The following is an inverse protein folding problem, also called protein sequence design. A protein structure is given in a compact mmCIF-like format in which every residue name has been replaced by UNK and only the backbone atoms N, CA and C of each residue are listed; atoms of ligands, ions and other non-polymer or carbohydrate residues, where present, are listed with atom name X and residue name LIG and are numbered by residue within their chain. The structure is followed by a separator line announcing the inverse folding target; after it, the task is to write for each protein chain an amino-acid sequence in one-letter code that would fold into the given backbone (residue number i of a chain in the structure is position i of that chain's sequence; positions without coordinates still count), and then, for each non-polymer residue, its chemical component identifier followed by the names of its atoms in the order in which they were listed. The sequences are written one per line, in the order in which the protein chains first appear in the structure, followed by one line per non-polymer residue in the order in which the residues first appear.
data_IF_698235024321
#
_entry.id   IF_698235024321
#
_cell.length_a   1.000
_cell.length_b   1.000
_cell.length_c   1.000
_cell.angle_alpha   90.00
_cell.angle_beta   90.00
_cell.angle_gamma   90.00
#
_symmetry.space_group_name_H-M   'P 1'
#
loop_
_entity.id
_entity.type
_entity.pdbx_description
1 polymer ?
#
# COMPACT_ATOMS: atom_id res chain seq x y z
N UNK A 1 18.50 8.64 13.89
CA UNK A 1 17.86 8.29 12.82
C UNK A 1 16.60 9.41 12.47
N UNK A 2 16.78 9.87 11.32
CA UNK A 2 16.31 11.05 10.62
C UNK A 2 14.51 10.77 10.77
N UNK A 3 14.30 11.43 10.78
CA UNK A 3 12.75 11.52 10.70
C UNK A 3 11.68 11.28 9.34
N UNK A 4 12.50 12.00 8.71
CA UNK A 4 12.55 11.92 6.75
C UNK A 4 12.59 9.94 6.53
N UNK A 5 13.02 8.95 7.30
CA UNK A 5 13.27 8.08 6.72
C UNK A 5 11.85 7.07 7.31
N UNK A 6 10.77 7.25 8.23
CA UNK A 6 9.45 6.48 8.88
C UNK A 6 9.04 6.08 7.55
N UNK A 7 8.30 6.84 6.77
CA UNK A 7 7.39 7.08 5.75
C UNK A 7 7.72 6.30 5.03
N UNK A 8 8.83 6.05 4.66
CA UNK A 8 9.63 5.10 3.68
C UNK A 8 9.70 4.08 4.41
N UNK A 9 9.84 3.75 5.77
CA UNK A 9 10.22 2.13 6.64
C UNK A 9 8.82 1.59 6.37
N UNK A 10 7.96 1.90 6.84
CA UNK A 10 6.36 2.15 7.04
C UNK A 10 6.12 1.24 5.32
N UNK A 11 6.06 1.81 4.22
CA UNK A 11 5.88 1.53 2.76
C UNK A 11 6.69 0.27 2.68
N UNK A 12 8.02 0.48 2.68
CA UNK A 12 9.06 -0.77 2.47
C UNK A 12 8.56 -1.81 3.09
N UNK A 13 8.26 -2.03 4.56
CA UNK A 13 7.81 -3.09 5.61
C UNK A 13 6.49 -3.26 4.58
N UNK A 14 6.03 -2.58 4.28
CA UNK A 14 4.47 -3.57 3.19
C UNK A 14 4.61 -3.99 2.76
N UNK A 15 5.84 -3.54 1.63
CA UNK A 15 6.15 -4.24 0.09
C UNK A 15 7.12 -5.19 0.23
N UNK A 16 7.88 -5.24 1.53
CA UNK A 16 8.52 -6.09 1.95
C UNK A 16 7.50 -7.89 2.06
N UNK A 17 6.69 -7.27 3.11
CA UNK A 17 5.79 -8.68 3.36
C UNK A 17 5.05 -9.11 2.04
N UNK A 18 4.25 -8.30 1.61
CA UNK A 18 3.85 -8.37 0.17
C UNK A 18 4.88 -9.26 -0.79
N UNK A 19 5.74 -8.85 -1.21
CA UNK A 19 7.10 -9.46 -1.93
C UNK A 19 7.42 -10.73 -1.59
N UNK A 20 7.68 -11.08 -0.22
CA UNK A 20 8.02 -12.16 0.42
C UNK A 20 7.00 -13.01 0.61
N UNK A 21 6.01 -12.78 1.31
CA UNK A 21 4.39 -13.31 1.13
C UNK A 21 4.58 -13.62 -0.61
N UNK A 22 4.28 -13.04 -1.59
CA UNK A 22 3.39 -13.50 -2.47
C UNK A 22 5.19 -14.77 -3.42
N UNK A 23 6.25 -14.44 -2.75
CA UNK A 23 7.42 -15.54 -3.77
C UNK A 23 7.20 -16.66 -2.68
N UNK A 24 7.01 -16.63 -1.73
CA UNK A 24 6.60 -18.22 -0.65
C UNK A 24 4.66 -18.68 -1.74
N UNK A 25 4.24 -17.59 -1.71
CA UNK A 25 3.15 -18.31 -1.88
C UNK A 25 3.39 -18.89 -3.63
N UNK A 26 4.43 -18.65 -4.15
CA UNK A 26 4.16 -18.81 -5.95
C UNK A 26 5.27 -19.79 -5.61
N UNK A 27 6.03 -20.04 -4.79
CA UNK A 27 7.23 -21.56 -4.46
C UNK A 27 6.26 -22.33 -3.72
N UNK A 28 4.94 -22.21 -3.03
CA UNK A 28 4.57 -22.76 -2.75
C UNK A 28 3.83 -23.83 -3.53
N UNK A 29 3.03 -23.02 -4.33
CA UNK A 29 2.24 -23.24 -5.79
C UNK A 29 2.63 -24.01 -6.28
N UNK A 30 3.88 -23.50 -7.25
CA UNK A 30 4.28 -24.20 -8.40
C UNK A 30 5.15 -25.26 -7.58
N UNK A 31 5.56 -25.79 -6.31
CA UNK A 31 5.79 -27.21 -6.23
C UNK A 31 5.15 -27.91 -6.08
N UNK A 32 3.57 -28.21 -6.39
CA UNK A 32 2.80 -29.03 -6.59
C UNK A 32 1.84 -29.18 -8.03
N UNK A 33 2.53 -29.34 -8.99
CA UNK A 33 1.50 -30.07 -9.98
C UNK A 33 1.12 -31.59 -10.23
N UNK A 34 0.34 -31.76 -8.73
CA UNK A 34 -0.49 -33.07 -9.30
C UNK A 34 -1.12 -33.18 -11.03
N UNK A 35 -0.99 -34.18 -11.58
CA UNK A 35 -1.53 -34.17 -12.71
C UNK A 35 -2.77 -34.90 -12.15
N UNK A 36 -4.14 -34.38 -12.22
CA UNK A 36 -5.27 -35.23 -11.55
C UNK A 36 -6.22 -34.79 -13.21
N UNK A 37 -6.30 -35.57 -13.53
CA UNK A 37 -7.32 -35.96 -14.81
C UNK A 37 -8.55 -35.32 -14.61
N UNK A 38 -8.64 -34.62 -15.54
CA UNK A 38 -9.88 -33.46 -16.30
C UNK A 38 -10.25 -32.37 -15.48
N UNK A 39 -9.59 -32.02 -15.16
CA UNK A 39 -9.87 -30.37 -14.66
C UNK A 39 -8.66 -29.89 -13.90
N UNK A 40 -8.10 -28.22 -14.15
CA UNK A 40 -7.01 -27.75 -13.95
C UNK A 40 -8.06 -27.08 -12.12
N UNK A 41 -7.52 -27.74 -10.95
CA UNK A 41 -8.05 -27.07 -9.75
C UNK A 41 -6.77 -26.58 -9.50
N UNK A 42 -6.82 -25.41 -9.28
CA UNK A 42 -5.37 -24.09 -8.90
C UNK A 42 -5.23 -24.07 -7.55
N UNK A 43 -6.25 -25.05 -6.67
CA UNK A 43 -5.92 -25.58 -5.21
C UNK A 43 -4.95 -26.29 -4.47
N UNK A 44 -4.20 -25.83 -3.77
CA UNK A 44 -2.92 -26.86 -2.98
C UNK A 44 -3.89 -27.71 -2.34
N UNK A 45 -3.80 -28.97 -2.51
CA UNK A 45 -4.14 -29.86 -1.72
C UNK A 45 -3.24 -30.22 -0.51
N UNK A 46 -2.72 -29.62 -0.30
CA UNK A 46 -1.53 -29.93 0.70
C UNK A 46 -1.79 -29.39 2.11
N UNK A 47 -2.57 -29.36 2.97
CA UNK A 47 -3.02 -29.79 4.33
C UNK A 47 -1.79 -28.55 5.49
N UNK A 48 -0.95 -28.78 5.09
CA UNK A 48 0.32 -28.05 5.72
C UNK A 48 0.64 -27.08 5.54
N UNK A 49 0.75 -26.86 4.36
CA UNK A 49 0.82 -25.10 3.19
C UNK A 49 -0.93 -24.55 3.82
N UNK A 50 -2.06 -25.11 3.00
CA UNK A 50 -2.86 -24.50 3.80
C UNK A 50 -2.86 -24.03 5.34
N UNK A 51 -2.71 -24.48 6.05
CA UNK A 51 -2.54 -24.16 7.30
C UNK A 51 -1.13 -23.14 7.68
N UNK A 52 -0.36 -23.40 7.20
CA UNK A 52 0.79 -22.09 7.18
C UNK A 52 0.12 -20.79 6.55
N UNK A 53 -0.47 -21.27 5.46
CA UNK A 53 -0.61 -19.79 4.74
C UNK A 53 -1.90 -19.28 5.45
N UNK A 54 -2.70 -19.55 5.97
CA UNK A 54 -3.80 -18.74 6.92
C UNK A 54 -3.25 -18.52 7.77
N UNK A 55 -2.89 -19.23 8.91
CA UNK A 55 -2.49 -19.14 10.29
C UNK A 55 -1.32 -18.38 10.56
N UNK A 56 -0.04 -18.72 9.69
CA UNK A 56 1.09 -18.14 9.74
C UNK A 56 1.17 -17.00 8.73
N UNK A 57 1.19 -17.40 7.88
CA UNK A 57 0.97 -15.69 6.68
C UNK A 57 0.08 -14.79 7.01
N UNK A 58 -0.98 -14.89 6.55
CA UNK A 58 -2.16 -13.87 7.05
C UNK A 58 -2.73 -13.55 8.23
N UNK A 59 -2.76 -14.09 8.84
CA UNK A 59 -2.48 -13.68 10.29
C UNK A 59 -1.73 -12.95 10.96
N UNK A 60 -0.86 -13.70 11.13
CA UNK A 60 0.29 -13.48 12.02
C UNK A 60 0.74 -12.20 11.37
N UNK A 61 1.98 -12.44 9.95
CA UNK A 61 2.77 -12.03 9.15
C UNK A 61 1.95 -10.69 8.48
N UNK A 62 0.95 -10.80 7.99
CA UNK A 62 -0.16 -9.77 6.88
C UNK A 62 -1.23 -8.69 8.28
N UNK A 63 -1.56 -9.83 9.38
CA UNK A 63 -2.88 -8.92 9.85
C UNK A 63 -1.44 -8.36 11.17
N UNK A 64 -1.41 -9.59 11.97
CA UNK A 64 -1.14 -8.75 13.11
C UNK A 64 0.11 -8.02 13.95
N UNK A 65 1.13 -8.47 12.93
CA UNK A 65 2.57 -8.21 13.05
C UNK A 65 2.65 -6.40 12.16
N UNK A 66 1.70 -5.72 11.02
CA UNK A 66 1.39 -5.12 10.75
C UNK A 66 0.85 -3.75 11.46
N UNK A 67 -0.27 -4.12 11.95
CA UNK A 67 -1.01 -3.66 12.99
C UNK A 67 -0.03 -3.36 14.43
N UNK A 68 0.37 -4.00 14.78
CA UNK A 68 1.53 -3.77 16.21
C UNK A 68 2.56 -3.02 15.55
N UNK A 69 3.30 -3.03 14.88
CA UNK A 69 4.39 -1.89 14.18
C UNK A 69 3.38 -0.64 14.00
N UNK A 70 2.36 -0.88 13.29
CA UNK A 70 2.14 0.55 12.64
C UNK A 70 1.72 1.41 14.29
N UNK A 71 0.98 0.66 15.03
CA UNK A 71 0.55 1.16 16.45
C UNK A 71 2.15 1.56 17.15
N UNK A 72 3.26 0.82 17.04
CA UNK A 72 4.43 1.18 17.88
C UNK A 72 4.84 2.74 17.15
N UNK A 73 4.85 2.61 15.98
CA UNK A 73 5.18 3.67 15.43
C UNK A 73 4.22 5.43 15.00
N UNK A 74 3.14 5.03 15.34
CA UNK A 74 1.94 5.45 15.48
C UNK A 74 2.16 6.59 16.91
N UNK A 75 2.78 5.40 18.15
CA UNK A 75 3.13 6.05 19.40
C UNK A 75 4.27 7.05 19.36
N UNK A 76 5.45 6.74 18.68
CA UNK A 76 6.37 7.01 17.92
C UNK A 76 6.80 8.31 17.49
N UNK A 77 5.64 8.37 16.64
CA UNK A 77 5.41 9.79 16.01
C UNK A 77 4.63 10.79 16.95
N UNK A 78 3.88 10.25 17.24
CA UNK A 78 3.16 11.65 18.53
C UNK A 78 4.03 11.65 19.56
N UNK A 79 4.92 11.10 19.87
CA UNK A 79 5.82 11.35 21.21
C UNK A 79 6.75 12.11 20.80
N UNK A 80 7.42 12.08 19.11
CA UNK A 80 8.11 13.05 18.81
C UNK A 80 7.87 14.74 18.31
N UNK A 81 6.85 14.43 17.82
CA UNK A 81 5.86 15.51 17.61
C UNK A 81 5.58 17.12 19.05
N UNK A 82 5.65 16.11 20.22
CA UNK A 82 5.25 16.48 21.57
C UNK A 82 6.75 17.05 21.72
N UNK A 83 7.82 16.13 22.12
CA UNK A 83 9.25 16.52 22.18
C UNK A 83 9.53 18.28 20.83
N UNK A 84 9.30 17.70 19.97
CA UNK A 84 10.01 18.92 19.17
C UNK A 84 8.86 20.29 19.31
N UNK A 85 7.69 20.16 20.02
CA UNK A 85 7.28 21.36 20.36
C UNK A 85 8.41 22.18 21.40
N UNK A 86 8.89 21.66 21.97
CA UNK A 86 9.35 22.34 23.70
C UNK A 86 11.01 22.65 22.99
N UNK A 87 11.36 22.28 21.92
CA UNK A 87 13.03 22.73 21.31
C UNK A 87 12.50 24.03 20.46
N UNK A 88 13.95 24.57 20.21
CA UNK A 88 14.01 26.35 19.96
C UNK A 88 14.32 25.54 18.40
N UNK A 89 13.97 24.92 17.83
CA UNK A 89 14.24 24.42 16.02
C UNK A 89 13.59 26.12 15.50
N UNK A 90 14.06 26.23 14.13
CA UNK A 90 13.73 27.22 13.20
C UNK A 90 12.72 26.86 13.13
N UNK A 91 12.03 28.02 12.51
CA UNK A 91 10.27 27.86 12.44
C UNK A 91 10.03 26.79 11.30
N UNK A 92 10.71 27.24 10.20
CA UNK A 92 10.45 26.48 8.82
C UNK A 92 10.55 25.17 8.88
N UNK A 93 12.01 24.39 9.89
CA UNK A 93 12.00 23.39 9.71
C UNK A 93 10.65 22.41 10.61
N UNK A 94 10.47 23.11 11.92
CA UNK A 94 9.13 22.80 12.37
C UNK A 94 7.87 22.57 11.75
N UNK A 95 7.67 23.34 10.67
CA UNK A 95 6.81 23.03 10.10
C UNK A 95 6.90 21.97 9.08
N UNK A 96 7.69 21.77 8.41
CA UNK A 96 8.02 20.50 7.60
C UNK A 96 7.88 18.97 8.53
N UNK A 97 8.85 19.07 9.34
CA UNK A 97 8.54 17.83 10.73
C UNK A 97 7.13 17.39 10.95
N UNK A 98 6.44 18.74 10.91
CA UNK A 98 4.69 18.81 11.44
C UNK A 98 4.04 18.35 10.63
N UNK A 99 4.21 18.42 9.30
CA UNK A 99 3.55 18.06 8.18
C UNK A 99 3.83 16.86 7.61
N UNK A 100 4.90 16.40 7.94
CA UNK A 100 5.39 14.85 7.63
C UNK A 100 4.64 13.82 8.74
N UNK A 101 4.99 14.54 10.05
CA UNK A 101 4.26 13.44 10.87
C UNK A 101 2.65 13.18 10.74
N UNK A 102 2.03 14.46 10.53
CA UNK A 102 0.53 14.27 10.68
C UNK A 102 0.55 13.50 9.02
N UNK A 103 1.11 13.67 8.08
CA UNK A 103 0.50 13.06 6.89
C UNK A 103 1.22 11.35 7.28
N UNK A 104 2.04 10.45 8.37
CA UNK A 104 1.94 9.41 8.50
C UNK A 104 1.29 8.98 9.60
N UNK A 105 0.63 9.56 10.50
CA UNK A 105 -0.35 9.71 11.73
C UNK A 105 -2.18 8.81 10.85
N UNK A 106 -2.04 10.41 9.76
CA UNK A 106 -3.44 10.04 9.00
C UNK A 106 -3.06 8.14 7.69
N UNK A 107 -2.31 8.14 7.48
CA UNK A 107 -1.64 6.90 6.73
C UNK A 107 -1.80 5.85 7.46
N UNK A 108 -1.29 5.63 8.92
CA UNK A 108 -1.64 4.94 10.26
C UNK A 108 -2.78 4.20 10.42
N UNK A 109 -3.66 5.52 10.51
CA UNK A 109 -5.63 5.52 10.73
C UNK A 109 -5.98 5.00 9.77
N UNK A 110 -5.44 5.34 8.66
CA UNK A 110 -6.26 5.05 7.53
C UNK A 110 -6.28 3.35 7.17
N UNK A 111 -4.95 2.88 7.23
CA UNK A 111 -4.33 1.42 6.83
C UNK A 111 -5.15 0.48 8.21
N UNK A 112 -4.89 1.24 9.28
CA UNK A 112 -5.81 0.59 10.43
C UNK A 112 -7.07 0.25 10.34
N UNK A 113 -8.11 1.34 9.84
CA UNK A 113 -9.39 0.85 9.57
C UNK A 113 -9.92 0.32 8.18
N UNK A 114 -8.99 0.33 7.12
CA UNK A 114 -9.14 -0.80 6.18
C UNK A 114 -8.79 -2.12 6.39
N UNK A 115 -7.51 -2.09 6.99
CA UNK A 115 -6.88 -3.65 7.37
C UNK A 115 -7.37 -4.50 8.60
N UNK A 116 -7.79 -3.38 9.90
CA UNK A 116 -8.29 -4.29 10.60
C UNK A 116 -9.46 -5.21 10.66
N UNK A 117 -11.04 -5.08 9.61
CA UNK A 117 -11.89 -5.73 9.36
C UNK A 117 -11.58 -7.22 8.88
N UNK A 118 -11.20 -7.35 7.78
CA UNK A 118 -9.84 -8.52 7.28
C UNK A 118 -8.85 -9.26 7.97
N UNK A 119 -8.46 -8.48 8.67
CA UNK A 119 -7.74 -9.65 10.07
C UNK A 119 -8.35 -10.13 10.76
N UNK A 120 -9.48 -9.35 11.21
CA UNK A 120 -10.30 -9.86 12.42
C UNK A 120 -11.69 -11.03 11.22
N UNK A 121 -12.24 -10.75 10.39
CA UNK A 121 -12.77 -11.21 9.75
C UNK A 121 -12.12 -12.97 9.56
N UNK A 122 -11.02 -12.87 8.71
CA UNK A 122 -9.95 -13.86 9.02
C UNK A 122 -9.90 -15.06 10.06
N UNK A 123 -9.22 -14.30 10.91
CA UNK A 123 -9.10 -14.83 12.77
C UNK A 123 -10.68 -15.23 13.09
N UNK A 124 -12.08 -14.83 12.63
CA UNK A 124 -13.07 -15.34 13.30
C UNK A 124 -13.44 -16.46 12.32
N UNK A 125 -12.89 -16.71 11.07
CA UNK A 125 -13.58 -17.97 10.28
C UNK A 125 -12.31 -19.17 10.81
N UNK A 126 -10.86 -18.17 10.84
CA UNK A 126 -10.32 -19.48 11.19
C UNK A 126 -10.33 -20.80 12.31
N UNK A 127 -11.64 -20.26 13.31
CA UNK A 127 -12.08 -21.31 14.26
C UNK A 127 -12.73 -22.27 13.55
N UNK A 128 -12.54 -22.87 13.90
CA UNK A 128 -13.94 -24.61 13.43
C UNK A 128 -15.41 -24.20 14.26
N UNK A 129 -15.74 -23.23 13.88
CA UNK A 129 -17.17 -23.25 13.88
C UNK A 129 -18.33 -24.09 12.99
N UNK A 130 -18.59 -25.19 13.54
CA UNK A 130 -19.54 -26.02 13.06
C UNK A 130 -21.00 -25.36 12.33
N UNK A 131 -20.63 -24.31 11.63
CA UNK A 131 -21.89 -23.55 10.67
C UNK A 131 -22.49 -23.92 9.83
N UNK A 132 -23.71 -24.44 9.95
CA UNK A 132 -24.51 -25.90 9.14
C UNK A 132 -25.17 -25.08 8.52
N UNK A 133 -26.03 -23.84 9.10
CA UNK A 133 -27.06 -22.33 8.84
C UNK A 133 -26.22 -22.44 7.40
N UNK A 134 -27.36 -22.63 6.33
CA UNK A 134 -26.54 -21.83 5.22
C UNK A 134 -27.01 -20.18 4.98
N UNK A 135 -27.93 -19.89 5.41
CA UNK A 135 -28.08 -18.50 5.35
C UNK A 135 -26.67 -17.40 6.34
N UNK A 136 -26.58 -18.15 7.33
CA UNK A 136 -25.09 -17.68 8.15
C UNK A 136 -24.19 -17.78 7.19
N UNK A 137 -23.66 -18.52 6.32
CA UNK A 137 -22.94 -18.95 4.84
C UNK A 137 -23.02 -17.78 4.38
N UNK A 138 -23.63 -17.30 3.69
CA UNK A 138 -23.93 -16.77 3.02
C UNK A 138 -23.56 -15.32 3.21
N UNK A 139 -23.87 -14.81 4.54
CA UNK A 139 -23.17 -13.93 5.49
C UNK A 139 -22.18 -13.49 5.48
N UNK A 140 -21.60 -14.36 6.03
CA UNK A 140 -20.14 -14.65 6.17
C UNK A 140 -19.00 -14.34 5.03
N UNK A 141 -19.70 -15.32 3.94
CA UNK A 141 -19.21 -14.78 2.04
C UNK A 141 -19.19 -13.36 1.70
N UNK A 142 -20.51 -12.88 2.34
CA UNK A 142 -20.95 -11.12 1.95
C UNK A 142 -19.75 -10.35 2.57
N UNK A 143 -20.07 -10.90 4.12
CA UNK A 143 -18.72 -9.90 4.90
C UNK A 143 -17.31 -9.94 4.25
N UNK A 144 -16.66 -11.32 3.71
CA UNK A 144 -15.58 -11.61 3.19
C UNK A 144 -15.42 -10.73 1.90
N UNK A 145 -16.29 -10.99 0.92
CA UNK A 145 -15.64 -9.98 -0.18
C UNK A 145 -16.23 -8.36 0.16
N UNK A 146 -16.90 -8.05 1.84
CA UNK A 146 -16.60 -6.35 1.58
C UNK A 146 -15.36 -6.28 2.40
N UNK A 147 -14.86 -6.81 3.42
CA UNK A 147 -13.58 -6.49 4.06
C UNK A 147 -12.42 -7.02 3.07
N UNK A 148 -11.98 -7.66 2.01
CA UNK A 148 -11.09 -7.75 0.85
C UNK A 148 -11.07 -6.88 -0.24
N UNK A 149 -12.44 -6.04 0.21
CA UNK A 149 -12.32 -4.82 -1.16
C UNK A 149 -11.61 -3.49 -0.22
N UNK A 150 -12.03 -3.48 0.84
CA UNK A 150 -11.51 -2.64 2.10
C UNK A 150 -10.12 -2.87 2.11
N UNK A 151 -9.43 -4.48 2.03
CA UNK A 151 -8.13 -4.51 2.20
C UNK A 151 -7.39 -4.05 0.99
N UNK A 152 -7.99 -4.26 -0.51
CA UNK A 152 -7.15 -4.05 -1.74
C UNK A 152 -7.31 -2.30 -1.61
N UNK A 153 -8.51 -1.43 -1.31
CA UNK A 153 -8.55 0.12 -0.97
C UNK A 153 -7.65 0.32 -0.52
N UNK A 154 -7.08 -0.06 0.61
CA UNK A 154 -5.72 -0.40 1.49
C UNK A 154 -4.37 0.08 0.77
N UNK A 155 -3.97 -0.57 -0.30
CA UNK A 155 -2.88 -0.35 -1.24
C UNK A 155 -2.85 1.06 -1.74
N UNK A 156 -4.13 1.91 -1.91
CA UNK A 156 -4.45 2.47 -2.91
C UNK A 156 -3.87 4.48 -1.76
N UNK A 157 -4.79 3.74 -0.74
CA UNK A 157 -4.81 4.78 0.59
C UNK A 157 -3.88 5.77 0.72
N UNK A 158 -2.25 5.20 0.57
CA UNK A 158 -1.69 6.49 0.89
C UNK A 158 -1.35 7.26 -0.46
N UNK A 159 -1.47 6.78 -1.67
CA UNK A 159 -1.66 7.96 -2.61
C UNK A 159 -2.19 9.30 -2.62
N UNK A 160 -4.00 8.58 -2.15
CA UNK A 160 -4.72 9.35 -2.03
C UNK A 160 -4.36 10.37 -0.60
N UNK A 161 -4.52 10.17 0.61
CA UNK A 161 -3.95 10.43 1.50
C UNK A 161 -2.70 11.41 1.18
N UNK A 162 -1.80 10.94 0.71
CA UNK A 162 -0.76 11.88 -0.02
C UNK A 162 -1.23 13.21 -0.71
N UNK A 163 -2.12 12.96 -1.73
CA UNK A 163 -2.52 13.88 -2.41
C UNK A 163 -3.28 15.23 -1.33
N UNK A 164 -4.01 14.75 -0.79
CA UNK A 164 -4.87 15.35 0.16
C UNK A 164 -4.06 16.07 1.04
N UNK A 165 -3.29 15.75 1.74
CA UNK A 165 -2.72 16.26 3.24
C UNK A 165 -1.44 16.75 3.20
N UNK A 166 -0.86 16.78 1.94
CA UNK A 166 0.52 17.23 1.71
C UNK A 166 0.07 18.61 0.45
N UNK A 167 0.37 19.70 0.85
CA UNK A 167 0.38 20.82 -0.07
C UNK A 167 1.58 20.50 -0.95
N UNK A 168 2.45 20.91 -0.72
CA UNK A 168 3.65 20.36 -1.42
C UNK A 168 3.72 19.49 -2.12
N UNK A 169 3.19 18.17 -1.99
CA UNK A 169 3.35 17.03 -3.00
C UNK A 169 2.28 17.34 -3.83
N UNK A 170 1.03 18.25 -3.46
CA UNK A 170 0.50 18.87 -4.43
C UNK A 170 1.05 19.46 -5.50
N UNK A 171 1.56 20.25 -5.05
CA UNK A 171 2.11 21.33 -5.74
C UNK A 171 3.34 20.74 -6.51
N UNK A 172 4.10 20.02 -5.81
CA UNK A 172 4.93 18.90 -6.99
C UNK A 172 4.43 18.44 -8.25
N UNK A 173 3.50 17.33 -7.99
CA UNK A 173 2.30 16.86 -8.47
C UNK A 173 1.99 17.80 -9.83
N UNK A 174 1.27 18.44 -9.62
CA UNK A 174 1.17 19.76 -10.42
C UNK A 174 2.17 20.44 -11.23
N UNK A 175 2.93 20.68 -10.85
CA UNK A 175 4.30 21.01 -11.63
C UNK A 175 4.80 20.47 -12.58
N UNK A 176 5.25 18.61 -12.10
CA UNK A 176 5.91 17.28 -12.81
C UNK A 176 4.70 17.04 -14.19
N UNK A 177 3.32 17.33 -14.10
CA UNK A 177 1.94 17.13 -14.98
C UNK A 177 2.17 18.20 -15.74
N UNK A 178 2.85 19.04 -15.46
CA UNK A 178 2.63 20.49 -16.25
C UNK A 178 3.72 20.28 -16.95
N UNK A 179 4.53 20.25 -16.76
CA UNK A 179 6.18 20.00 -17.62
C UNK A 179 6.35 19.42 -18.07
N UNK A 180 5.43 17.82 -17.96
CA UNK A 180 5.51 16.78 -18.88
C UNK A 180 4.32 16.99 -20.10
N UNK A 181 3.44 17.83 -19.68
CA UNK A 181 2.56 18.15 -20.45
C UNK A 181 2.91 18.99 -21.49
N UNK A 182 3.79 20.47 -21.12
CA UNK A 182 4.25 21.26 -21.72
C UNK A 182 5.45 20.88 -22.52
N UNK A 183 6.32 19.91 -22.54
CA UNK A 183 7.45 19.23 -23.32
C UNK A 183 6.65 18.41 -24.35
N UNK A 184 5.52 17.55 -24.36
CA UNK A 184 4.55 16.77 -25.39
C UNK A 184 4.55 18.15 -26.44
N UNK A 185 4.16 19.04 -25.68
CA UNK A 185 3.41 20.05 -26.45
C UNK A 185 4.43 20.61 -27.93
N UNK A 186 5.37 20.52 -26.99
CA UNK A 186 6.61 21.60 -27.49
C UNK A 186 7.54 20.72 -28.74
N UNK A 187 7.42 18.95 -28.59
CA UNK A 187 8.08 18.34 -29.13
C UNK A 187 7.41 18.39 -31.03
N UNK A 188 6.40 18.88 -31.01
CA UNK A 188 5.77 18.72 -32.82
C UNK A 188 6.36 20.12 -33.54
N UNK A 189 6.39 21.10 -32.41
CA UNK A 189 7.08 22.12 -33.38
C UNK A 189 8.41 22.22 -33.54
N UNK A 190 9.53 22.18 -33.18
CA UNK A 190 10.59 21.61 -33.40
C UNK A 190 10.76 21.06 -34.29
N UNK A 191 10.10 19.87 -34.61
CA UNK A 191 10.21 19.11 -35.94
C UNK A 191 9.45 19.83 -37.26
N UNK A 192 8.48 20.66 -36.88
CA UNK A 192 8.14 21.76 -38.23
C UNK A 192 9.37 22.86 -38.54
N UNK A 193 9.91 23.32 -37.51
CA UNK A 193 11.30 24.08 -38.17
C UNK A 193 12.19 23.35 -38.26
N UNK A 194 12.73 22.38 -38.31
CA UNK A 194 13.59 21.34 -38.90
C UNK A 194 13.37 21.15 -40.07
N UNK A 195 11.78 21.02 -40.97
CA UNK A 195 11.75 20.66 -42.12
C UNK A 195 11.76 22.08 -43.31
N UNK A 196 11.34 22.85 -42.49
CA UNK A 196 11.80 23.80 -43.19
C UNK A 196 13.24 24.55 -44.08
N UNK A 197 13.12 23.80 -45.36
CA UNK A 197 14.06 24.28 -46.14
C UNK A 197 14.75 25.73 -46.16
N UNK A 198 16.21 26.25 -45.87
CA UNK A 198 16.93 27.09 -45.71
C UNK A 198 16.76 27.40 -47.64
N UNK A 199 15.87 28.12 -47.81
CA UNK A 199 15.87 29.04 -48.90
C UNK A 199 17.03 29.71 -49.80
N UNK A 200 17.28 28.60 -50.71
CA UNK A 200 18.64 29.06 -51.58
C UNK A 200 18.31 30.77 -51.64
N UNK A 201 19.82 31.04 -51.10
CA UNK A 201 20.46 32.31 -51.66
C UNK A 201 20.87 32.02 -52.72
N UNK A 202 20.69 32.59 -53.71
CA UNK A 202 21.40 32.41 -55.21
C UNK A 202 21.54 34.27 -55.39
N UNK A 203 23.17 34.00 -55.91
CA UNK A 203 24.01 35.47 -56.07
C UNK A 203 23.58 36.12 -56.95
#
# INVERSE_FOLDING_TARGET
MTTENIPTLVSISQYITLYVGSAIFIAGVIGIQAPITGGISCASDNLAFQQYHTYGYLIILAGVIPLIITCIFGLLARNNVHQLAHRTVPLVQRSLDKQLTNMVLHQILFNFIFTFPYTFHTILTSFPYDIKDPDILAKLDFVNVITILFYYLSFAGPFYIYTCTSERFRQQIIYVLLNVHLKRWQRPIIQINQVAPTSHENP
#
